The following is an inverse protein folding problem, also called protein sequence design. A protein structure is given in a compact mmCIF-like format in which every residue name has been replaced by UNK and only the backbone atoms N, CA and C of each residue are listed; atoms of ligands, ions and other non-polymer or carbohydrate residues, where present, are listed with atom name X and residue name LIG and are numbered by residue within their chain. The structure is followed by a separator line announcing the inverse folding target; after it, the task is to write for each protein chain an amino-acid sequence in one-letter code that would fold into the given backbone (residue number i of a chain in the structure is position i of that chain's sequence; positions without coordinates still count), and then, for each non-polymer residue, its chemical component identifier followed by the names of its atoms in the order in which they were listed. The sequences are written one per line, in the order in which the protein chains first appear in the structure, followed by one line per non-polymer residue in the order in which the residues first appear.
data_IF_463411360204
#
_entry.id   IF_463411360204
#
_cell.length_a   1.000
_cell.length_b   1.000
_cell.length_c   1.000
_cell.angle_alpha   90.00
_cell.angle_beta   90.00
_cell.angle_gamma   90.00
#
_symmetry.space_group_name_H-M   'P 1'
#
loop_
_entity.id
_entity.type
_entity.pdbx_description
1 polymer ?
#
# COMPACT_ATOMS: atom_id res chain seq x y z
N UNK A 1 -18.11 -15.89 8.79
CA UNK A 1 -18.45 -14.69 7.80
C UNK A 1 -19.69 -14.58 6.81
N UNK A 2 -20.53 -13.66 6.85
CA UNK A 2 -21.58 -13.91 6.04
C UNK A 2 -20.67 -13.63 4.77
N UNK A 3 -22.30 -14.01 3.60
CA UNK A 3 -21.54 -13.53 2.32
C UNK A 3 -21.58 -11.81 1.59
N UNK A 4 -22.29 -11.53 2.44
CA UNK A 4 -22.38 -9.59 2.34
C UNK A 4 -21.48 -8.98 2.96
N UNK A 5 -20.57 -9.45 4.41
CA UNK A 5 -19.33 -9.24 4.46
C UNK A 5 -18.11 -9.50 3.82
N UNK A 6 -18.58 -10.95 3.38
CA UNK A 6 -16.71 -11.38 2.12
C UNK A 6 -16.52 -10.32 0.98
N UNK A 7 -18.69 -10.17 0.41
CA UNK A 7 -18.40 -9.19 -0.39
C UNK A 7 -17.61 -7.76 -0.30
N UNK A 8 -17.72 -7.54 0.84
CA UNK A 8 -17.17 -6.31 1.45
C UNK A 8 -15.53 -6.15 1.20
N UNK A 9 -15.03 -7.35 2.44
CA UNK A 9 -13.52 -7.68 1.76
C UNK A 9 -13.17 -7.68 0.54
N UNK A 10 -14.20 -8.47 -0.27
CA UNK A 10 -13.77 -8.44 -2.16
C UNK A 10 -13.29 -6.73 -2.68
N UNK A 11 -14.61 -6.35 -2.18
CA UNK A 11 -14.49 -4.79 -2.54
C UNK A 11 -13.22 -4.32 -1.70
N UNK A 12 -12.81 -4.19 -0.71
CA UNK A 12 -11.67 -3.57 -0.26
C UNK A 12 -10.40 -3.75 -0.72
N UNK A 13 -10.39 -5.18 -1.17
CA UNK A 13 -9.37 -5.56 -1.89
C UNK A 13 -8.89 -5.32 -3.61
N UNK A 14 -10.43 -4.83 -4.28
CA UNK A 14 -10.64 -4.79 -5.43
C UNK A 14 -10.06 -2.78 -5.69
N UNK A 15 -10.93 -2.09 -4.27
CA UNK A 15 -10.79 -0.69 -4.38
C UNK A 15 -8.85 -0.96 -4.52
N UNK A 16 -8.52 -1.35 -3.52
CA UNK A 16 -6.87 -1.22 -3.25
C UNK A 16 -5.61 -1.93 -4.24
N UNK A 17 -6.29 -2.82 -5.00
CA UNK A 17 -5.48 -3.42 -6.25
C UNK A 17 -5.21 -2.65 -7.48
N UNK A 18 -6.93 -1.94 -7.40
CA UNK A 18 -7.18 -1.00 -8.79
C UNK A 18 -6.42 0.64 -8.32
N UNK A 19 -6.50 0.48 -7.15
CA UNK A 19 -5.65 2.18 -6.89
C UNK A 19 -4.20 2.26 -7.06
N UNK A 20 -3.83 1.41 -7.76
CA UNK A 20 -2.34 0.97 -8.31
C UNK A 20 -2.14 2.24 -9.91
N UNK A 21 -3.19 0.93 -10.54
CA UNK A 21 -3.52 1.68 -11.92
C UNK A 21 -4.16 3.56 -11.75
N UNK A 22 -5.63 3.67 -10.91
CA UNK A 22 -5.36 5.19 -10.60
C UNK A 22 -3.97 5.83 -10.25
N UNK A 23 -3.08 5.90 -9.57
CA UNK A 23 -1.81 5.99 -9.04
C UNK A 23 -0.80 6.44 -10.84
N UNK A 24 -1.10 5.31 -11.43
CA UNK A 24 -0.29 5.81 -12.97
C UNK A 24 -1.36 6.94 -13.77
N UNK A 25 -2.36 6.63 -13.61
CA UNK A 25 -3.02 7.72 -14.71
C UNK A 25 -3.10 9.19 -13.96
N UNK A 26 -3.14 9.10 -12.75
CA UNK A 26 -2.87 10.38 -11.93
C UNK A 26 -1.02 10.97 -12.44
N UNK A 27 -0.03 10.17 -12.12
CA UNK A 27 1.14 10.57 -12.33
C UNK A 27 1.35 11.22 -14.04
N UNK A 28 0.39 10.66 -15.09
CA UNK A 28 0.62 11.16 -16.48
C UNK A 28 0.85 12.56 -16.71
N UNK A 29 -0.22 13.02 -15.32
CA UNK A 29 -0.53 14.96 -15.14
C UNK A 29 -0.09 15.47 -13.96
N UNK A 30 0.54 15.04 -12.94
CA UNK A 30 1.22 15.87 -11.84
C UNK A 30 2.22 14.36 -11.23
N UNK A 31 3.49 15.44 -10.62
CA UNK A 31 4.70 14.77 -10.40
C UNK A 31 4.38 14.19 -9.15
N UNK A 32 4.60 12.71 -8.64
CA UNK A 32 4.81 11.71 -7.66
C UNK A 32 4.59 12.39 -6.45
N UNK A 33 5.46 13.09 -5.93
CA UNK A 33 5.28 13.45 -4.61
C UNK A 33 4.12 14.81 -3.96
N UNK A 34 3.36 15.37 -5.15
CA UNK A 34 2.41 16.58 -5.52
C UNK A 34 1.21 15.50 -5.31
N UNK A 35 1.35 14.31 -6.35
CA UNK A 35 -0.44 13.81 -6.07
C UNK A 35 -0.15 13.17 -5.11
N UNK A 36 0.75 12.06 -4.11
CA UNK A 36 0.74 11.73 -3.10
C UNK A 36 0.47 13.00 -1.73
N UNK A 37 0.96 14.04 -1.96
CA UNK A 37 0.21 15.33 -1.07
C UNK A 37 -0.96 15.37 -0.98
N UNK A 38 -1.59 16.04 -2.59
CA UNK A 38 -3.38 15.97 -2.54
C UNK A 38 -4.45 14.74 -2.17
N UNK A 39 -3.52 13.60 -2.72
CA UNK A 39 -4.43 12.45 -2.00
C UNK A 39 -4.49 12.48 -0.13
N UNK A 40 -3.32 13.33 0.50
CA UNK A 40 -3.52 12.78 2.15
C UNK A 40 -3.93 14.03 2.62
N UNK A 41 -4.12 15.31 1.79
CA UNK A 41 -4.35 16.85 2.00
C UNK A 41 -6.48 16.24 1.75
N UNK A 42 -6.84 15.93 1.17
CA UNK A 42 -8.19 15.29 0.77
C UNK A 42 -8.58 13.90 1.58
N UNK A 43 -7.57 13.09 2.18
CA UNK A 43 -8.10 12.28 2.72
C UNK A 43 -8.40 12.42 4.53
N UNK A 44 -7.51 13.90 5.06
CA UNK A 44 -7.39 14.04 6.14
C UNK A 44 -8.58 15.02 6.53
N UNK A 45 -8.66 16.16 5.22
CA UNK A 45 -8.73 17.90 5.55
C UNK A 45 -10.30 17.32 5.65
N UNK A 46 -11.27 16.88 5.06
CA UNK A 46 -12.65 17.09 5.58
C UNK A 46 -12.89 16.50 6.55
N UNK A 47 -12.41 15.51 6.93
CA UNK A 47 -12.63 14.86 8.10
C UNK A 47 -11.92 14.63 9.16
N UNK A 48 -11.26 15.55 9.79
CA UNK A 48 -10.65 16.54 10.59
C UNK A 48 -11.77 17.46 11.25
N UNK A 49 -12.39 17.99 10.08
CA UNK A 49 -13.08 18.88 10.78
C UNK A 49 -14.25 18.41 12.20
N UNK A 50 -14.54 16.69 11.87
CA UNK A 50 -15.89 16.18 12.19
C UNK A 50 -15.06 15.15 13.37
N UNK A 51 -14.03 14.65 13.72
CA UNK A 51 -13.47 13.94 13.61
C UNK A 51 -12.83 14.02 15.22
N UNK A 52 -12.92 13.61 16.41
CA UNK A 52 -11.77 14.14 17.47
C UNK A 52 -10.50 13.43 17.27
N UNK A 53 -9.29 13.87 17.74
CA UNK A 53 -8.03 13.41 17.54
C UNK A 53 -8.38 12.09 18.51
N UNK A 54 -7.10 11.20 17.97
CA UNK A 54 -7.09 9.77 18.39
C UNK A 54 -6.66 9.96 20.13
N UNK A 55 -6.85 9.06 20.81
CA UNK A 55 -6.46 8.76 22.47
C UNK A 55 -5.04 8.07 22.02
N UNK A 56 -4.57 8.55 21.29
CA UNK A 56 -3.11 7.97 21.04
C UNK A 56 -1.70 9.39 20.93
N UNK A 57 -0.58 8.91 21.86
CA UNK A 57 0.93 9.93 21.96
C UNK A 57 1.00 10.94 20.49
N UNK A 58 0.82 11.80 20.16
CA UNK A 58 1.30 12.39 19.31
C UNK A 58 2.61 11.99 18.79
N UNK A 59 3.35 11.88 19.11
CA UNK A 59 4.73 11.22 18.35
C UNK A 59 4.26 9.78 17.51
N UNK A 60 3.62 9.00 17.72
CA UNK A 60 3.22 8.05 17.30
C UNK A 60 2.10 8.12 16.33
N UNK A 61 1.03 8.93 16.05
CA UNK A 61 0.27 9.66 15.06
C UNK A 61 1.39 10.04 14.31
N UNK A 62 2.10 11.34 14.04
CA UNK A 62 2.98 11.98 13.77
C UNK A 62 3.90 10.88 12.78
N UNK A 63 4.56 10.11 13.56
CA UNK A 63 5.51 9.03 13.60
C UNK A 63 4.88 7.82 11.73
N UNK A 64 3.91 7.68 12.18
CA UNK A 64 3.01 6.98 11.52
C UNK A 64 2.68 7.67 10.08
N UNK A 65 1.81 8.69 10.21
CA UNK A 65 1.42 9.38 9.16
C UNK A 65 2.92 9.95 8.41
N UNK A 66 4.08 10.04 8.84
CA UNK A 66 5.34 10.33 8.25
C UNK A 66 5.41 9.37 7.21
N UNK A 67 5.56 7.75 8.28
CA UNK A 67 6.51 6.70 7.83
C UNK A 67 5.34 6.01 6.68
N UNK A 68 4.23 5.70 6.45
CA UNK A 68 3.13 5.32 5.96
C UNK A 68 2.97 6.47 4.66
N UNK A 69 2.32 7.43 5.39
CA UNK A 69 2.22 8.42 4.46
C UNK A 69 3.32 8.96 3.20
N UNK A 70 4.49 9.60 3.67
CA UNK A 70 5.34 10.56 3.07
C UNK A 70 6.15 9.79 2.34
N UNK A 71 6.67 8.63 3.69
CA UNK A 71 7.97 8.19 3.07
C UNK A 71 7.79 6.87 1.81
N UNK A 72 6.60 5.95 2.45
CA UNK A 72 6.12 4.76 1.94
C UNK A 72 5.35 4.92 0.88
N UNK A 73 4.18 5.80 1.15
CA UNK A 73 3.28 6.03 -0.54
C UNK A 73 4.34 6.94 -1.35
N UNK A 74 5.17 7.64 -1.27
CA UNK A 74 5.81 8.61 -2.02
C UNK A 74 7.03 7.91 -2.73
N UNK A 75 7.29 7.08 -2.03
CA UNK A 75 8.69 5.76 -2.59
C UNK A 75 7.92 4.92 -3.93
N UNK A 76 6.40 4.58 -3.66
CA UNK A 76 6.13 3.31 -4.35
C UNK A 76 5.16 4.65 -5.39
N UNK A 77 4.81 6.05 -5.35
CA UNK A 77 4.33 6.62 -6.16
C UNK A 77 5.40 7.22 -7.26
N UNK A 78 6.39 7.46 -6.41
CA UNK A 78 7.71 7.23 -7.27
C UNK A 78 8.51 6.73 -8.43
N UNK A 79 8.55 5.34 -7.37
CA UNK A 79 8.89 3.84 -8.72
C UNK A 79 7.64 3.54 -9.49
N UNK A 80 6.75 3.79 -9.54
CA UNK A 80 5.72 4.02 -10.59
C UNK A 80 6.15 5.24 -11.55
N UNK A 81 6.43 6.33 -11.71
CA UNK A 81 6.83 7.48 -12.31
C UNK A 81 7.76 6.97 -12.69
N UNK A 82 8.73 6.37 -12.71
CA UNK A 82 9.84 6.06 -13.00
C UNK A 82 10.16 4.55 -13.66
N UNK A 83 9.13 4.36 -14.19
CA UNK A 83 8.73 2.77 -14.80
C UNK A 83 8.57 1.84 -13.71
N UNK A 84 8.30 1.10 -12.72
CA UNK A 84 7.64 0.49 -11.92
C UNK A 84 6.42 -0.07 -12.66
N UNK A 85 5.78 -1.00 -12.94
CA UNK A 85 4.96 -1.64 -13.65
C UNK A 85 3.78 -1.66 -12.27
N UNK A 86 2.44 -1.06 -12.44
CA UNK A 86 1.90 -0.49 -11.48
C UNK A 86 1.18 -1.98 -10.86
N UNK A 87 0.84 -3.30 -11.49
CA UNK A 87 0.32 -4.55 -11.33
C UNK A 87 1.97 -4.82 -10.22
N UNK A 88 2.75 -5.01 -10.74
CA UNK A 88 3.85 -5.04 -10.21
C UNK A 88 4.00 -4.52 -9.15
N UNK A 89 3.64 -3.42 -8.44
CA UNK A 89 3.96 -2.56 -7.38
C UNK A 89 2.99 -2.55 -6.77
N UNK A 90 1.55 -3.30 -7.05
CA UNK A 90 0.69 -3.90 -5.75
C UNK A 90 1.22 -5.34 -5.31
N UNK A 91 2.02 -5.96 -6.34
CA UNK A 91 2.44 -7.27 -5.29
C UNK A 91 3.48 -6.79 -4.80
N UNK A 92 4.77 -6.36 -5.12
CA UNK A 92 5.88 -6.33 -4.42
C UNK A 92 5.63 -5.46 -2.84
N UNK A 93 4.69 -4.37 -2.66
CA UNK A 93 4.49 -4.08 -1.91
C UNK A 93 3.98 -4.75 -1.15
N UNK A 94 3.19 -5.62 -0.72
CA UNK A 94 2.10 -6.83 0.12
C UNK A 94 3.60 -7.76 0.31
N UNK A 95 5.03 -7.53 -0.03
CA UNK A 95 6.28 -8.03 0.94
C UNK A 95 6.24 -7.34 2.39
N UNK A 96 5.43 -6.21 2.25
CA UNK A 96 5.40 -5.36 3.79
C UNK A 96 5.39 -6.54 5.21
N UNK A 97 4.45 -7.68 4.89
CA UNK A 97 4.41 -8.49 6.05
C UNK A 97 4.77 -9.37 6.52
N UNK A 98 6.41 -9.79 5.80
CA UNK A 98 7.84 -10.18 6.20
C UNK A 98 8.31 -9.54 6.67
N UNK A 99 8.51 -7.72 6.29
CA UNK A 99 9.13 -6.87 6.90
C UNK A 99 8.54 -7.09 8.19
N UNK A 100 6.86 -7.00 8.31
CA UNK A 100 6.66 -6.80 9.63
C UNK A 100 6.58 -8.03 10.78
N UNK A 101 6.83 -8.75 10.00
CA UNK A 101 7.01 -9.74 11.20
C UNK A 101 8.84 -9.95 11.66
N UNK A 102 9.84 -9.55 10.57
CA UNK A 102 11.01 -9.06 11.16
C UNK A 102 10.94 -7.91 11.96
N UNK A 103 10.61 -6.90 11.74
CA UNK A 103 10.41 -6.00 12.43
C UNK A 103 9.89 -5.91 14.30
N UNK A 104 9.26 -7.19 14.39
CA UNK A 104 8.06 -7.67 15.38
C UNK A 104 9.36 -7.89 16.22
N UNK A 105 10.18 -9.06 16.00
CA UNK A 105 11.28 -9.94 16.13
C UNK A 105 12.14 -9.11 16.55
N UNK A 106 12.56 -7.38 16.31
CA UNK A 106 13.38 -6.52 16.82
C UNK A 106 13.10 -5.76 17.47
N UNK A 107 11.97 -5.45 17.41
CA UNK A 107 11.50 -4.35 18.10
C UNK A 107 9.91 -4.91 19.61
N UNK A 108 9.37 -6.26 19.56
CA UNK A 108 8.62 -6.50 19.92
C UNK A 108 8.88 -8.14 20.83
N UNK A 109 10.08 -8.42 20.33
CA UNK A 109 10.71 -9.59 21.16
C UNK A 109 9.47 -11.40 21.03
N UNK A 110 8.75 -10.98 19.45
CA UNK A 110 8.36 -11.83 19.03
C UNK A 110 8.90 -13.20 18.36
N UNK A 111 8.83 -14.12 18.43
CA UNK A 111 9.38 -15.50 17.88
C UNK A 111 8.73 -15.78 17.22
N UNK A 112 9.47 -15.72 15.88
CA UNK A 112 9.09 -15.65 14.15
C UNK A 112 9.06 -18.00 14.57
N UNK A 113 8.24 -18.05 13.49
CA UNK A 113 7.40 -19.86 13.46
C UNK A 113 8.52 -20.57 12.32
N UNK A 114 8.99 -21.42 11.70
CA UNK A 114 9.36 -21.80 10.72
C UNK A 114 8.76 -21.52 9.43
N UNK A 115 7.31 -21.22 9.37
CA UNK A 115 6.66 -20.83 8.21
C UNK A 115 6.99 -19.45 8.07
N UNK A 116 7.11 -18.41 8.93
CA UNK A 116 7.60 -17.53 8.37
C UNK A 116 8.84 -17.35 7.56
N UNK A 117 9.70 -18.14 8.04
CA UNK A 117 11.21 -18.05 7.03
C UNK A 117 11.31 -18.54 5.97
N UNK A 118 10.47 -19.82 5.76
CA UNK A 118 9.75 -20.35 4.56
C UNK A 118 9.00 -19.40 3.59
N UNK A 119 8.07 -19.22 4.00
CA UNK A 119 7.15 -18.14 3.27
C UNK A 119 8.37 -16.93 2.87
N UNK A 120 9.11 -16.36 3.74
CA UNK A 120 10.25 -14.79 3.50
C UNK A 120 10.94 -15.75 2.45
N UNK A 121 11.48 -16.90 2.24
CA UNK A 121 12.43 -17.36 1.52
C UNK A 121 12.04 -17.63 0.12
N UNK A 122 10.56 -17.99 -0.07
CA UNK A 122 9.62 -18.51 -1.26
C UNK A 122 9.93 -17.01 -1.97
N UNK A 123 9.31 -16.03 -0.92
CA UNK A 123 8.71 -14.80 -1.60
C UNK A 123 9.99 -13.78 -2.16
N UNK A 124 11.31 -13.91 -1.28
CA UNK A 124 12.23 -13.78 -1.84
C UNK A 124 13.11 -14.09 -3.58
N UNK A 125 12.93 -15.65 -3.49
CA UNK A 125 12.65 -16.32 -4.56
C UNK A 125 12.03 -15.61 -5.98
N UNK A 126 10.70 -15.29 -5.41
CA UNK A 126 9.86 -14.82 -6.44
C UNK A 126 10.06 -13.02 -7.07
N UNK A 127 10.43 -12.01 -6.04
CA UNK A 127 10.85 -11.31 -6.26
C UNK A 127 11.94 -11.52 -6.96
N UNK A 128 13.12 -12.00 -6.96
CA UNK A 128 14.51 -12.44 -7.62
C UNK A 128 14.19 -13.00 -9.28
N UNK A 129 13.00 -13.93 -9.01
CA UNK A 129 12.40 -14.42 -10.64
C UNK A 129 12.01 -12.74 -11.34
N UNK A 130 11.31 -12.17 -10.62
CA UNK A 130 10.77 -10.56 -11.54
C UNK A 130 11.99 -10.16 -11.84
N UNK A 131 12.81 -9.72 -11.06
CA UNK A 131 14.19 -8.69 -11.39
C UNK A 131 14.55 -9.57 -12.43
N UNK A 132 14.97 -10.90 -13.49
CA UNK A 132 15.42 -11.29 -14.12
C UNK A 132 14.60 -11.63 -15.30
N UNK A 133 13.43 -10.79 -15.06
CA UNK A 133 12.17 -11.22 -16.22
C UNK A 133 12.11 -10.30 -17.07
N UNK A 134 11.88 -10.65 -18.08
CA UNK A 134 12.20 -9.90 -19.31
C UNK A 134 10.60 -9.72 -19.89
N UNK A 135 9.81 -8.62 -20.06
CA UNK A 135 8.64 -8.00 -21.02
C UNK A 135 9.08 -7.40 -22.33
N UNK A 136 8.68 -7.90 -23.42
CA UNK A 136 9.23 -7.51 -24.91
C UNK A 136 10.62 -6.99 -24.84
N UNK A 137 11.70 -7.57 -24.28
CA UNK A 137 12.61 -7.47 -24.53
C UNK A 137 13.35 -6.67 -23.22
N UNK A 138 13.01 -5.80 -22.19
CA UNK A 138 13.15 -5.25 -21.36
C UNK A 138 13.11 -5.50 -19.81
N UNK A 139 13.93 -5.60 -19.10
CA UNK A 139 14.00 -6.04 -17.69
C UNK A 139 13.43 -5.28 -17.04
N UNK A 140 12.59 -5.60 -15.69
CA UNK A 140 11.67 -4.97 -14.99
C UNK A 140 13.07 -4.03 -14.34
N UNK A 141 12.86 -2.50 -14.56
CA UNK A 141 14.02 -2.02 -14.08
C UNK A 141 14.36 -2.06 -12.39
N UNK A 142 15.52 -2.04 -12.52
CA UNK A 142 15.92 -2.77 -10.83
C UNK A 142 15.68 -1.64 -10.13
N UNK A 143 15.89 -0.23 -10.06
CA UNK A 143 15.98 1.05 -9.51
C UNK A 143 14.59 1.02 -8.65
N UNK A 144 13.34 1.20 -9.53
CA UNK A 144 11.89 1.42 -9.30
C UNK A 144 11.61 -0.11 -8.37
N UNK A 145 12.25 -0.95 -8.97
CA UNK A 145 11.71 -2.17 -7.78
C UNK A 145 12.21 -2.19 -6.64
N UNK A 146 13.73 -1.67 -6.19
CA UNK A 146 14.36 -1.22 -5.16
C UNK A 146 13.08 -0.53 -4.21
N UNK A 147 13.25 0.55 -4.93
CA UNK A 147 12.31 1.74 -4.33
C UNK A 147 10.87 0.96 -3.53
N UNK A 148 9.99 0.10 -4.50
CA UNK A 148 9.20 -0.79 -3.95
C UNK A 148 8.95 -1.46 -2.84
N UNK A 149 10.65 -2.33 -3.07
CA UNK A 149 10.99 -2.98 -1.65
C UNK A 149 10.82 -2.15 -0.67
N UNK A 150 11.60 -1.16 -0.58
CA UNK A 150 12.21 -0.36 0.33
C UNK A 150 10.45 0.84 0.79
N UNK A 151 9.59 0.68 0.14
CA UNK A 151 8.36 0.98 0.37
C UNK A 151 7.75 0.15 1.76
N UNK A 152 7.63 -1.00 0.87
CA UNK A 152 7.26 -2.45 1.96
C UNK A 152 7.78 -2.17 3.22
N UNK A 153 8.96 -2.06 3.29
CA UNK A 153 10.02 -1.80 4.69
C UNK A 153 9.14 -0.83 5.20
N UNK A 154 9.12 0.55 4.65
CA UNK A 154 8.50 1.76 5.21
C UNK A 154 7.23 1.22 5.62
N UNK A 155 6.38 0.01 4.90
CA UNK A 155 4.99 0.02 5.39
C UNK A 155 5.03 -1.21 6.94
N UNK A 156 6.22 -2.09 6.55
CA UNK A 156 6.24 -2.55 7.82
C UNK A 156 6.56 -2.30 9.39
N UNK A 157 7.64 -1.06 8.96
CA UNK A 157 7.80 -0.06 9.86
C UNK A 157 6.69 0.62 10.92
N UNK A 158 5.70 1.23 9.77
CA UNK A 158 4.72 1.81 10.06
C UNK A 158 3.36 0.91 10.82
N UNK A 159 3.28 -0.52 10.70
CA UNK A 159 2.66 -1.29 11.22
C UNK A 159 3.07 -1.23 12.16
N UNK A 160 4.46 -1.21 12.91
CA UNK A 160 5.14 -1.69 14.21
C UNK A 160 4.67 -0.14 14.91
N UNK A 161 4.61 0.52 14.15
CA UNK A 161 4.60 2.00 15.08
C UNK A 161 2.83 2.05 15.35
N UNK A 162 1.92 2.07 14.40
CA UNK A 162 0.76 1.34 14.18
C UNK A 162 0.54 0.51 16.15
N UNK A 163 0.94 -0.17 16.04
CA UNK A 163 0.76 -0.98 17.32
C UNK A 163 0.71 -0.34 18.67
N UNK A 164 1.75 0.86 18.65
CA UNK A 164 1.63 1.62 19.81
C UNK A 164 0.62 2.48 20.29
N UNK A 165 -0.53 2.79 19.17
CA UNK A 165 -1.82 3.51 19.38
C UNK A 165 -2.73 2.68 19.72
N UNK A 166 -2.42 1.76 20.94
CA UNK A 166 -3.37 0.79 21.22
C UNK A 166 -5.05 1.14 21.42
N UNK A 167 -5.60 2.33 22.03
CA UNK A 167 -6.70 2.97 22.62
C UNK A 167 -7.31 3.82 21.58
N UNK A 168 -6.47 3.66 20.48
CA UNK A 168 -6.97 4.94 19.46
C UNK A 168 -8.11 4.31 18.52
N UNK A 169 -9.27 5.01 18.15
CA UNK A 169 -10.33 4.94 17.00
C UNK A 169 -9.15 4.49 16.03
N UNK A 170 -9.26 3.71 14.98
CA UNK A 170 -8.42 3.34 14.15
C UNK A 170 -8.64 4.13 13.18
N UNK A 171 -10.25 4.65 12.50
CA UNK A 171 -11.22 5.95 11.79
C UNK A 171 -9.87 7.25 11.95
N UNK A 172 -9.64 7.49 13.47
CA UNK A 172 -9.87 9.09 13.42
C UNK A 172 -8.08 8.63 13.66
N UNK A 173 -7.29 7.75 14.21
CA UNK A 173 -5.74 7.69 13.84
C UNK A 173 -5.34 7.85 12.61
N UNK A 174 -5.96 7.15 11.41
CA UNK A 174 -5.55 7.23 10.08
C UNK A 174 -5.53 8.49 9.37
N UNK A 175 -6.80 8.90 10.01
CA UNK A 175 -7.15 10.33 9.58
C UNK A 175 -6.66 11.37 9.94
N UNK A 176 -6.14 11.42 11.50
CA UNK A 176 -4.55 12.67 11.54
C UNK A 176 -3.76 12.48 11.46
N UNK A 177 -3.01 10.90 11.55
CA UNK A 177 -1.64 10.79 11.01
C UNK A 177 -1.79 10.99 9.60
N UNK A 178 -2.53 10.64 8.61
CA UNK A 178 -3.02 11.44 7.27
C UNK A 178 -2.30 12.96 7.26
N UNK A 179 -2.21 13.74 7.73
CA UNK A 179 -2.39 15.05 8.14
C UNK A 179 -0.81 15.38 8.34
N UNK A 180 -0.07 14.45 8.76
CA UNK A 180 1.41 14.91 9.18
C UNK A 180 2.24 14.73 7.66
N UNK A 181 1.84 13.58 6.60
CA UNK A 181 2.48 13.37 5.25
C UNK A 181 2.51 14.96 4.54
N UNK A 182 1.22 15.62 4.30
CA UNK A 182 1.10 16.78 3.05
C UNK A 182 2.61 17.74 3.36
N UNK A 183 3.21 18.24 4.59
CA UNK A 183 3.74 19.18 4.39
C UNK A 183 5.14 18.86 4.02
N UNK A 184 5.68 17.39 4.30
CA UNK A 184 7.16 16.76 4.20
C UNK A 184 7.25 16.85 2.46
N UNK A 185 5.53 16.13 2.05
CA UNK A 185 5.45 15.94 0.47
C UNK A 185 5.55 17.49 -0.09
N UNK A 186 5.07 18.13 -0.17
CA UNK A 186 4.70 19.19 -0.47
C UNK A 186 6.67 19.78 -0.17
N UNK A 187 7.21 19.90 0.89
CA UNK A 187 8.94 20.38 0.95
C UNK A 187 9.31 19.33 0.16
N UNK A 188 9.76 18.16 0.33
CA UNK A 188 9.99 17.67 -0.60
C UNK A 188 10.00 17.71 -2.24
N UNK A 189 8.34 18.01 -2.94
CA UNK A 189 8.41 18.55 -3.70
C UNK A 189 9.24 19.58 -4.54
N UNK A 190 8.94 20.77 -3.54
CA UNK A 190 10.05 21.77 -4.23
C UNK A 190 11.17 21.88 -3.96
N UNK A 191 11.94 20.50 -3.27
CA UNK A 191 13.19 20.21 -3.90
C UNK A 191 13.54 19.23 -4.86
N UNK A 192 12.73 18.19 -4.93
CA UNK A 192 12.95 16.74 -6.08
C UNK A 192 12.52 16.99 -7.09
N UNK A 193 11.75 18.20 -7.44
CA UNK A 193 10.63 18.25 -8.21
C UNK A 193 10.31 19.51 -9.07
N UNK A 194 11.68 20.19 -9.51
CA UNK A 194 11.79 21.20 -9.35
C UNK A 194 10.60 22.22 -11.04
N UNK A 195 10.01 22.91 -10.35
CA UNK A 195 8.56 23.36 -11.40
C UNK A 195 7.29 22.46 -11.35
N UNK A 196 7.20 21.50 -10.41
CA UNK A 196 6.32 20.97 -10.63
C UNK A 196 4.74 21.83 -9.83
N UNK A 197 4.74 22.69 -8.93
CA UNK A 197 3.75 23.05 -8.48
C UNK A 197 3.47 24.33 -9.44
N UNK A 198 4.81 24.48 -10.40
CA UNK A 198 4.33 25.62 -11.34
C UNK A 198 3.50 24.79 -12.58
N UNK A 199 3.62 23.47 -12.57
CA UNK A 199 3.13 22.90 -13.78
C UNK A 199 1.46 22.20 -12.89
N UNK A 200 1.30 22.21 -11.97
CA UNK A 200 0.06 21.67 -11.54
C UNK A 200 -0.77 23.24 -11.22
N UNK A 201 -0.44 24.34 -11.10
CA UNK A 201 -1.03 25.59 -11.15
C UNK A 201 -1.41 26.29 -12.51
N UNK A 202 -0.76 25.33 -13.59
CA UNK A 202 -1.19 25.89 -15.34
C UNK A 202 -1.86 24.47 -15.47
N UNK A 203 -2.35 23.29 -14.64
CA UNK A 203 -3.24 22.20 -15.07
C UNK A 203 -4.31 23.18 -15.97
N UNK A 204 -4.76 22.59 -16.76
CA UNK A 204 -6.40 22.78 -17.71
C UNK A 204 -6.77 22.00 -18.25
N UNK A 205 -8.49 21.87 -18.30
CA UNK A 205 -9.41 21.03 -19.07
C UNK A 205 -9.07 19.58 -18.85
N UNK A 206 -8.24 19.01 -19.49
CA UNK A 206 -8.58 17.28 -19.56
C UNK A 206 -7.78 16.71 -18.45
N UNK A 207 -6.63 17.31 -18.53
CA UNK A 207 -5.51 17.33 -17.24
C UNK A 207 -5.81 17.46 -15.78
N UNK A 208 -6.75 19.21 -15.69
CA UNK A 208 -7.18 19.16 -14.66
C UNK A 208 -8.06 18.11 -14.03
N UNK A 209 -9.15 18.06 -14.66
CA UNK A 209 -9.90 16.85 -14.83
C UNK A 209 -9.45 14.96 -14.51
N UNK A 210 -8.52 14.88 -15.00
CA UNK A 210 -7.73 13.78 -14.70
C UNK A 210 -6.70 13.89 -13.13
N UNK A 211 -6.23 15.17 -13.13
CA UNK A 211 -5.68 15.33 -11.71
C UNK A 211 -7.09 15.31 -10.62
N UNK A 212 -8.03 15.77 -10.80
CA UNK A 212 -9.16 15.88 -9.76
C UNK A 212 -9.74 14.23 -9.61
N UNK A 213 -9.90 13.74 -10.38
CA UNK A 213 -10.85 12.13 -10.40
C UNK A 213 -9.84 10.98 -9.73
N UNK A 214 -8.46 11.31 -10.00
CA UNK A 214 -7.54 10.28 -9.39
C UNK A 214 -7.05 10.79 -8.24
N UNK A 215 -7.55 11.97 -7.88
CA UNK A 215 -6.76 12.35 -6.46
C UNK A 215 -8.05 12.09 -5.45
N UNK A 216 -9.30 12.55 -5.97
CA UNK A 216 -10.35 12.02 -4.87
C UNK A 216 -11.02 10.43 -5.06
N UNK A 217 -10.27 9.65 -6.24
CA UNK A 217 -10.25 8.38 -6.44
C UNK A 217 -9.42 7.80 -5.12
N UNK A 218 -8.04 8.23 -5.07
CA UNK A 218 -6.82 7.96 -4.54
C UNK A 218 -7.34 8.29 -2.48
N UNK A 219 -8.23 9.76 -2.33
CA UNK A 219 -8.36 9.58 -1.17
C UNK A 219 -9.64 9.16 -0.85
N UNK A 220 -10.56 9.13 -0.90
CA UNK A 220 -12.08 8.71 -1.02
C UNK A 220 -12.13 7.19 -0.75
N UNK A 221 -12.20 6.29 -2.06
CA UNK A 221 -12.58 5.33 -1.84
C UNK A 221 -11.41 4.28 -1.52
N UNK A 222 -10.32 5.02 -1.65
CA UNK A 222 -8.96 4.18 -1.16
C UNK A 222 -8.15 4.20 0.44
N UNK A 223 -8.42 5.63 0.82
CA UNK A 223 -8.08 5.76 2.03
C UNK A 223 -9.29 5.89 3.11
N UNK A 224 -10.06 6.70 2.85
CA UNK A 224 -11.64 6.78 3.66
C UNK A 224 -12.21 5.66 3.58
N UNK A 225 -12.64 5.27 2.81
CA UNK A 225 -13.77 3.96 2.84
C UNK A 225 -13.24 2.38 2.83
N UNK A 226 -12.16 2.18 1.78
CA UNK A 226 -11.30 0.86 2.24
C UNK A 226 -10.65 0.45 3.87
N UNK A 227 -10.03 1.68 4.63
CA UNK A 227 -9.68 1.16 5.67
C UNK A 227 -11.06 1.32 6.67
N UNK A 228 -12.06 2.19 6.50
CA UNK A 228 -13.16 2.09 7.25
C UNK A 228 -14.02 0.82 7.34
N UNK A 229 -14.06 0.53 6.09
CA UNK A 229 -15.10 -1.33 6.05
C UNK A 229 -13.61 -2.00 6.26
N UNK A 230 -12.28 -2.17 6.57
CA UNK A 230 -11.31 -2.85 6.55
C UNK A 230 -11.24 -3.35 7.88
N UNK A 231 -11.39 -2.00 9.09
CA UNK A 231 -11.02 -1.79 9.88
C UNK A 231 -12.57 -2.08 11.12
N UNK A 232 -13.47 -2.36 10.54
CA UNK A 232 -14.81 -2.54 10.74
C UNK A 232 -15.04 -3.97 10.56
N UNK A 233 -14.81 -4.85 9.75
CA UNK A 233 -14.56 -6.20 9.50
C UNK A 233 -13.67 -6.81 10.40
N UNK A 234 -12.15 -6.24 10.49
CA UNK A 234 -11.54 -6.65 11.50
C UNK A 234 -11.80 -6.72 12.96
N UNK A 235 -12.44 -5.63 13.45
CA UNK A 235 -13.37 -5.83 14.78
C UNK A 235 -14.24 -6.68 14.73
N UNK A 236 -14.69 -7.40 13.34
CA UNK A 236 -16.22 -8.18 13.61
C UNK A 236 -15.76 -9.48 13.68
N UNK A 237 -14.76 -9.70 13.05
CA UNK A 237 -14.15 -11.34 12.80
C UNK A 237 -12.78 -11.26 12.87
N UNK A 238 -12.63 -12.10 13.48
CA UNK A 238 -10.99 -12.81 13.54
C UNK A 238 -10.00 -12.33 12.18
N UNK A 239 -8.93 -11.73 12.53
CA UNK A 239 -8.13 -11.23 11.79
C UNK A 239 -7.64 -12.56 10.55
N UNK A 240 -7.57 -13.77 11.25
CA UNK A 240 -7.36 -15.08 9.95
C UNK A 240 -8.38 -14.98 9.56
N UNK A 241 -9.52 -14.39 9.34
CA UNK A 241 -10.76 -14.72 8.53
C UNK A 241 -10.35 -13.54 7.89
N UNK A 242 -9.88 -12.84 8.01
CA UNK A 242 -10.54 -11.17 7.43
C UNK A 242 -9.08 -11.22 6.21
N UNK A 243 -7.53 -11.32 7.25
CA UNK A 243 -5.98 -11.22 6.00
C UNK A 243 -6.28 -11.91 4.57
N UNK A 244 -6.47 -13.29 4.67
CA UNK A 244 -6.65 -13.70 3.33
C UNK A 244 -7.03 -12.92 1.98
N UNK A 245 -8.40 -11.79 2.32
CA UNK A 245 -8.80 -11.20 1.06
C UNK A 245 -7.61 -10.42 1.05
N UNK A 246 -7.08 -9.61 1.36
CA UNK A 246 -5.69 -9.17 1.23
C UNK A 246 -4.56 -9.46 -0.05
N UNK A 247 -4.41 -10.82 0.15
CA UNK A 247 -3.99 -11.58 -1.18
C UNK A 247 -4.27 -11.10 -2.79
N UNK A 248 -5.96 -10.65 -2.00
CA UNK A 248 -6.35 -11.18 -3.54
C UNK A 248 -6.21 -9.33 -3.86
N UNK A 249 -5.54 -8.20 -3.50
CA UNK A 249 -5.36 -6.85 -3.61
C UNK A 249 -3.86 -6.82 -5.35
N UNK A 250 -2.96 -8.06 -5.01
CA UNK A 250 -2.19 -8.36 -6.40
C UNK A 250 -3.02 -8.75 -7.92
N UNK A 251 -3.86 -9.21 -7.28
CA UNK A 251 -4.65 -9.83 -8.45
C UNK A 251 -5.76 -8.78 -9.33
N UNK A 252 -6.16 -7.93 -7.76
CA UNK A 252 -7.10 -6.68 -8.61
C UNK A 252 -6.38 -5.78 -9.63
N UNK A 253 -5.24 -5.37 -8.84
CA UNK A 253 -3.82 -4.53 -9.39
C UNK A 253 -3.39 -5.28 -10.72
N UNK A 254 -2.63 -6.28 -11.08
CA UNK A 254 -2.90 -6.73 -12.23
C UNK A 254 -3.73 -6.84 -13.30
N UNK A 255 -5.10 -7.58 -12.64
CA UNK A 255 -6.27 -6.86 -13.42
C UNK A 255 -6.74 -5.46 -14.05
N UNK A 256 -6.15 -4.63 -13.11
CA UNK A 256 -6.67 -3.35 -13.75
C UNK A 256 -5.65 -2.72 -14.39
N UNK A 257 -3.85 -3.56 -13.77
CA UNK A 257 -3.28 -2.57 -14.72
C UNK A 257 -2.94 -3.23 -16.55
N UNK A 258 -3.73 -4.75 -16.63
CA UNK A 258 -3.74 -5.08 -17.78
C UNK A 258 -4.68 -4.66 -18.65
N UNK A 259 -6.02 -4.19 -17.85
CA UNK A 259 -7.15 -3.45 -18.34
C UNK A 259 -7.58 -2.14 -19.45
N UNK A 260 -6.44 -1.11 -18.43
CA UNK A 260 -6.59 0.08 -18.33
C UNK A 260 -5.33 0.86 -18.52
N UNK A 261 -4.26 0.03 -18.57
CA UNK A 261 -3.03 0.00 -18.87
C UNK A 261 -2.40 -0.55 -19.65
N UNK A 262 -2.89 -1.58 -20.16
CA UNK A 262 -2.31 -2.35 -21.00
C UNK A 262 -0.78 -3.00 -20.98
N UNK A 263 -0.86 -3.06 -19.41
CA UNK A 263 0.53 -4.24 -19.10
C UNK A 263 0.32 -5.29 -19.35
N UNK A 264 1.84 -5.55 -19.93
CA UNK A 264 1.32 -7.28 -20.62
C UNK A 264 2.60 -8.03 -19.35
N UNK A 265 2.15 -9.00 -19.32
CA UNK A 265 2.93 -9.76 -17.95
C UNK A 265 3.77 -11.11 -19.19
N UNK A 266 5.16 -10.96 -18.94
CA UNK A 266 5.99 -12.31 -19.44
C UNK A 266 5.80 -13.42 -18.42
N UNK A 267 6.32 -14.48 -18.86
CA UNK A 267 5.93 -16.09 -18.27
C UNK A 267 6.70 -15.93 -16.39
N UNK A 268 8.38 -15.08 -17.08
CA UNK A 268 8.62 -14.78 -15.77
C UNK A 268 7.99 -14.10 -14.84
N UNK A 269 7.76 -13.00 -15.09
CA UNK A 269 7.00 -12.15 -14.04
C UNK A 269 5.67 -13.08 -13.60
N UNK A 270 5.03 -13.86 -14.18
CA UNK A 270 4.14 -14.54 -13.71
C UNK A 270 4.49 -15.74 -13.00
N UNK A 271 5.77 -16.64 -12.79
CA UNK A 271 6.36 -17.03 -12.40
C UNK A 271 6.61 -16.60 -10.77
N UNK A 272 7.31 -15.59 -10.77
CA UNK A 272 7.79 -14.70 -9.90
C UNK A 272 6.51 -14.26 -8.66
N UNK A 273 5.32 -13.20 -9.50
CA UNK A 273 4.18 -13.13 -8.90
C UNK A 273 3.70 -14.71 -8.27
N UNK A 274 3.47 -15.87 -9.06
CA UNK A 274 2.59 -16.77 -8.23
C UNK A 274 3.81 -17.07 -6.67
N UNK A 275 5.33 -17.04 -6.91
CA UNK A 275 5.76 -17.67 -5.83
C UNK A 275 6.10 -16.47 -4.63
N UNK A 276 5.69 -15.23 -5.34
CA UNK A 276 5.67 -13.79 -4.17
C UNK A 276 4.05 -14.69 -3.24
N UNK A 277 3.10 -14.60 -4.03
CA UNK A 277 1.83 -15.21 -3.56
C UNK A 277 1.59 -16.64 -2.60
N UNK A 278 2.32 -17.47 -3.09
CA UNK A 278 2.89 -18.40 -2.10
C UNK A 278 3.39 -18.38 -0.85
N UNK A 279 4.22 -17.76 -1.05
CA UNK A 279 4.81 -17.25 -0.41
C UNK A 279 4.20 -16.59 1.13
N UNK A 280 3.13 -15.18 0.05
CA UNK A 280 2.43 -14.68 1.31
C UNK A 280 1.43 -15.25 2.25
N UNK A 281 0.78 -16.70 1.16
CA UNK A 281 0.14 -17.48 1.07
C UNK A 281 0.40 -18.72 2.76
N UNK A 282 1.27 -18.63 2.77
CA UNK A 282 1.94 -19.44 3.71
C UNK A 282 2.14 -18.89 4.74
N UNK A 283 2.53 -17.92 4.70
CA UNK A 283 2.47 -16.90 5.53
C UNK A 283 1.24 -16.43 6.66
N UNK A 284 -0.03 -16.19 6.11
CA UNK A 284 -1.12 -16.07 6.54
C UNK A 284 -1.65 -17.29 6.73
N UNK A 285 -1.86 -18.45 6.35
CA UNK A 285 -2.55 -19.66 6.31
C UNK A 285 -1.60 -20.42 7.43
N UNK A 286 -0.16 -20.24 7.83
CA UNK A 286 0.63 -20.87 8.75
C UNK A 286 0.27 -20.14 10.24
N UNK A 287 0.44 -19.36 10.30
CA UNK A 287 -0.89 -18.35 11.50
C UNK A 287 -1.97 -18.87 11.86
N UNK A 288 -2.79 -19.66 10.73
CA UNK A 288 -4.50 -19.74 10.98
C UNK A 288 -4.19 -21.20 11.60
N UNK A 289 -3.71 -21.82 11.10
CA UNK A 289 -3.13 -23.79 11.60
C UNK A 289 -2.77 -23.70 13.22
N UNK A 290 -1.99 -22.75 13.79
CA UNK A 290 -1.42 -22.93 15.07
C UNK A 290 -2.39 -22.23 15.67
N UNK A 291 -3.28 -21.38 14.98
CA UNK A 291 -3.81 -20.49 15.88
C UNK A 291 -5.14 -21.77 16.39
N UNK A 292 -5.76 -22.69 15.81
CA UNK A 292 -6.58 -23.67 15.60
C UNK A 292 -6.22 -24.64 16.23
N UNK A 293 -5.11 -24.97 16.40
CA UNK A 293 -4.82 -26.20 16.73
C UNK A 293 -4.35 -26.00 18.82
N UNK A 294 -4.52 -24.70 19.30
CA UNK A 294 -4.19 -24.16 20.38
C UNK A 294 -5.25 -23.44 21.35
N UNK A 295 -6.55 -23.94 19.95
CA UNK A 295 -7.49 -23.93 21.13
C UNK A 295 -8.54 -25.27 21.23
#
# INVERSE_FOLDING_TARGET
MTIKHMALALLVAAIWGIAFTVIRLGLDVTSPLLLTALRFVFAAFPLLLFLRPPKAPWHIVVAYGVIQGAVMFGLVFHAISIGMPAGLASLVVQCQVFFTVGLAVLFDAERPKRHHFLAAGIAALGIFVIALAKTDGQTVPLWPLILTVMAAFAWGMANIVSRRAKSADPVSFVVWSSAAAPPLLVAGSLVLEPGALNALMGLRGVDLWTLTWTTMALAVPTTILAFAIWVWLLRTYQAAIVMPFALLVPIFGFGGAALFLGERWSLGIGVGAVLVLAGLAINVLGDRRIAASSS
#
